data_IF_587907986403
#
_entry.id   IF_587907986403
#
_cell.length_a   1.000
_cell.length_b   1.000
_cell.length_c   1.000
_cell.angle_alpha   90.00
_cell.angle_beta   90.00
_cell.angle_gamma   90.00
#
_symmetry.space_group_name_H-M   'P 1'
#
loop_
_entity.id
_entity.type
_entity.pdbx_description
1 polymer ?
#
# COMPACT_ATOMS: atom_id res chain seq x y z
N UNK A 1 -7.54 17.20 -7.56
CA UNK A 1 -7.68 16.64 -8.43
C UNK A 1 -8.63 16.92 -9.64
N UNK A 2 -8.28 16.94 -10.60
CA UNK A 2 -9.26 16.78 -11.72
C UNK A 2 -9.40 14.99 -12.51
N UNK A 3 -10.03 14.45 -12.32
CA UNK A 3 -10.75 13.35 -12.91
C UNK A 3 -10.77 13.54 -14.97
N UNK A 4 -10.98 12.45 -15.12
CA UNK A 4 -11.03 12.39 -16.56
C UNK A 4 -12.59 12.18 -17.01
N UNK A 5 -13.54 12.71 -17.72
CA UNK A 5 -14.48 12.57 -17.90
C UNK A 5 -14.75 11.38 -18.84
N UNK A 6 -14.96 10.49 -18.65
CA UNK A 6 -15.26 9.23 -19.77
C UNK A 6 -17.55 9.69 -20.31
N UNK A 7 -17.46 8.57 -20.96
CA UNK A 7 -18.91 8.81 -21.90
C UNK A 7 -19.02 7.07 -21.90
N UNK A 8 -20.27 6.81 -21.29
CA UNK A 8 -20.38 5.05 -21.44
C UNK A 8 -21.00 5.10 -22.87
N UNK A 9 -20.74 3.96 -23.54
CA UNK A 9 -21.47 4.01 -24.95
C UNK A 9 -22.15 2.78 -24.88
N UNK A 10 -23.72 2.27 -25.19
CA UNK A 10 -24.42 0.99 -25.35
C UNK A 10 -23.96 0.57 -26.68
N UNK A 11 -23.09 0.20 -26.81
CA UNK A 11 -22.13 -0.93 -27.93
C UNK A 11 -22.56 -2.10 -27.60
N UNK A 12 -22.73 -3.19 -28.78
CA UNK A 12 -23.06 -4.54 -28.46
C UNK A 12 -21.64 -5.23 -27.83
N UNK A 13 -21.52 -5.82 -26.81
CA UNK A 13 -20.19 -6.28 -26.51
C UNK A 13 -19.93 -7.27 -27.36
N UNK A 14 -18.80 -6.80 -28.11
CA UNK A 14 -17.78 -7.84 -29.15
C UNK A 14 -17.31 -9.22 -28.54
N UNK A 15 -17.55 -10.52 -29.02
CA UNK A 15 -16.85 -11.57 -28.41
C UNK A 15 -15.79 -11.56 -28.38
N UNK A 16 -15.18 -12.39 -26.91
CA UNK A 16 -13.87 -12.26 -26.83
C UNK A 16 -12.80 -12.82 -27.63
N UNK A 17 -11.99 -12.51 -28.21
CA UNK A 17 -10.89 -13.43 -29.22
C UNK A 17 -10.13 -14.16 -28.33
N UNK A 18 -10.33 -15.78 -29.14
CA UNK A 18 -9.67 -16.68 -28.40
C UNK A 18 -8.12 -16.33 -28.06
N UNK A 19 -7.67 -15.78 -28.86
CA UNK A 19 -6.10 -14.75 -28.25
C UNK A 19 -6.19 -14.14 -27.07
N UNK A 20 -6.76 -13.58 -26.72
CA UNK A 20 -7.29 -12.90 -25.60
C UNK A 20 -7.56 -13.52 -24.45
N UNK A 21 -8.42 -14.41 -24.61
CA UNK A 21 -8.34 -15.50 -23.92
C UNK A 21 -7.90 -16.36 -23.62
N UNK A 22 -6.81 -16.67 -24.15
CA UNK A 22 -5.87 -17.44 -24.08
C UNK A 22 -4.62 -16.61 -23.49
N UNK A 23 -4.37 -15.46 -23.62
CA UNK A 23 -3.05 -14.45 -21.97
C UNK A 23 -3.97 -14.62 -21.10
N UNK A 24 -5.47 -14.31 -20.89
CA UNK A 24 -5.96 -14.06 -19.90
C UNK A 24 -5.77 -15.64 -18.81
N UNK A 25 -5.83 -16.22 -19.43
CA UNK A 25 -5.46 -18.13 -18.73
C UNK A 25 -4.19 -18.18 -18.20
N UNK A 26 -3.30 -17.55 -19.43
CA UNK A 26 -1.65 -17.73 -18.80
C UNK A 26 -0.96 -16.86 -17.82
N UNK A 27 -2.03 -15.79 -17.04
CA UNK A 27 -2.01 -14.86 -16.03
C UNK A 27 -1.47 -15.39 -14.71
N UNK A 28 -0.12 -15.65 -14.58
CA UNK A 28 0.57 -16.74 -13.63
C UNK A 28 -0.22 -16.01 -12.04
N UNK A 29 -0.81 -16.96 -11.35
CA UNK A 29 -1.67 -16.76 -10.04
C UNK A 29 -0.78 -15.81 -9.63
N UNK A 30 -1.50 -14.42 -9.14
CA UNK A 30 -0.68 -13.29 -8.44
C UNK A 30 -0.03 -13.65 -7.48
N UNK A 31 1.51 -13.62 -7.68
CA UNK A 31 2.58 -14.18 -7.31
C UNK A 31 2.22 -14.48 -5.31
N UNK A 32 2.65 -15.42 -4.78
CA UNK A 32 2.52 -15.58 -2.97
C UNK A 32 2.20 -14.27 -2.78
N UNK A 33 1.42 -14.36 -1.43
CA UNK A 33 0.88 -13.44 -0.63
C UNK A 33 1.73 -12.90 -0.53
N UNK A 34 2.15 -11.22 -0.14
CA UNK A 34 3.36 -11.03 -0.10
C UNK A 34 3.55 -11.28 1.26
N UNK A 35 4.91 -11.56 1.72
CA UNK A 35 5.65 -12.46 3.01
C UNK A 35 6.17 -11.37 3.56
N UNK A 36 5.74 -10.19 4.42
CA UNK A 36 6.34 -9.77 5.25
C UNK A 36 6.97 -10.22 6.57
N UNK A 37 7.28 -11.33 6.96
CA UNK A 37 7.87 -11.94 7.89
C UNK A 37 8.84 -11.61 8.43
N UNK A 38 10.40 -11.93 7.64
CA UNK A 38 11.52 -11.00 7.49
C UNK A 38 11.56 -9.68 7.69
N UNK A 39 10.79 -8.92 7.57
CA UNK A 39 10.76 -7.08 7.78
C UNK A 39 10.05 -6.79 9.03
N UNK A 40 8.98 -7.95 9.11
CA UNK A 40 8.49 -7.37 10.94
C UNK A 40 9.14 -8.18 11.93
N UNK A 41 9.68 -9.51 11.79
CA UNK A 41 10.75 -9.59 12.53
C UNK A 41 12.05 -8.74 12.55
N UNK A 42 12.74 -8.00 11.80
CA UNK A 42 13.52 -6.76 12.01
C UNK A 42 13.02 -6.23 12.99
N UNK A 43 11.69 -5.21 12.44
CA UNK A 43 11.20 -3.92 13.34
C UNK A 43 10.73 -4.54 14.95
N UNK A 44 10.39 -5.75 14.68
CA UNK A 44 9.93 -6.20 15.91
C UNK A 44 11.15 -6.40 17.31
N UNK A 45 12.36 -6.68 16.57
CA UNK A 45 13.57 -6.60 17.80
C UNK A 45 14.13 -5.12 18.02
N UNK A 46 13.13 -3.90 17.57
CA UNK A 46 13.04 -2.81 17.77
C UNK A 46 11.96 -2.24 18.83
N UNK A 47 10.99 -3.10 18.28
CA UNK A 47 9.74 -2.17 18.77
C UNK A 47 8.24 -3.22 18.71
N UNK A 48 7.96 -4.15 19.54
CA UNK A 48 6.83 -5.01 19.20
C UNK A 48 5.40 -4.31 18.58
N UNK A 49 5.18 -2.87 19.17
CA UNK A 49 4.51 -2.18 18.39
C UNK A 49 4.27 -1.36 17.19
N UNK A 50 5.53 -1.56 16.85
CA UNK A 50 5.83 -0.80 15.49
C UNK A 50 5.53 -2.04 14.63
N UNK A 51 6.25 -2.77 15.11
CA UNK A 51 6.05 -4.40 14.25
C UNK A 51 4.40 -4.99 13.66
N UNK A 52 3.63 -4.78 14.89
CA UNK A 52 2.19 -4.93 15.18
C UNK A 52 1.77 -3.88 14.16
N UNK A 53 1.92 -2.57 14.54
CA UNK A 53 1.18 -1.04 13.59
C UNK A 53 1.97 -1.63 12.24
N UNK A 54 2.89 -1.93 11.65
CA UNK A 54 3.47 -2.36 10.47
C UNK A 54 2.86 -3.05 9.94
N UNK A 55 2.16 -4.28 10.61
CA UNK A 55 1.71 -5.52 10.12
C UNK A 55 0.26 -4.47 9.73
N UNK A 56 -0.38 -4.27 10.78
CA UNK A 56 -1.73 -3.93 10.71
C UNK A 56 -2.19 -2.99 8.94
N UNK A 57 -1.32 -1.76 9.21
CA UNK A 57 -1.60 -1.07 7.77
C UNK A 57 -1.21 -2.22 6.63
N UNK A 58 -0.65 -2.60 6.85
CA UNK A 58 0.28 -3.63 5.45
C UNK A 58 -0.98 -4.41 5.44
N UNK A 59 -1.71 -5.41 6.12
CA UNK A 59 -3.12 -6.02 5.88
C UNK A 59 -3.74 -5.27 5.25
N UNK A 60 -4.34 -3.92 5.96
CA UNK A 60 -5.07 -2.91 5.36
C UNK A 60 -5.19 -2.88 4.18
N UNK A 61 -4.05 -2.47 3.42
CA UNK A 61 -3.91 -2.67 2.12
C UNK A 61 -4.22 -3.35 1.72
N UNK A 62 -3.39 -4.56 1.81
CA UNK A 62 -4.13 -6.05 1.24
C UNK A 62 -5.09 -6.49 1.26
N UNK A 63 -5.95 -5.74 2.41
CA UNK A 63 -7.93 -6.32 2.53
C UNK A 63 -8.60 -5.22 1.35
N UNK A 64 -7.98 -3.82 1.00
CA UNK A 64 -8.28 -2.76 0.68
C UNK A 64 -9.53 -3.56 -0.90
N UNK A 65 -10.75 -3.65 -0.63
CA UNK A 65 -11.60 -3.78 -1.78
C UNK A 65 -11.32 -2.99 -2.62
N UNK A 66 -11.98 -3.79 -4.29
CA UNK A 66 -11.56 -3.67 -5.19
C UNK A 66 -12.81 -2.14 -5.71
N UNK A 67 -13.10 -0.88 -6.15
CA UNK A 67 -13.79 0.19 -6.20
C UNK A 67 -13.09 1.10 -6.35
N UNK A 68 -13.84 2.32 -7.22
CA UNK A 68 -13.34 3.34 -7.48
C UNK A 68 -12.58 4.29 -5.62
N UNK A 69 -11.75 5.09 -6.14
CA UNK A 69 -11.21 5.21 -5.32
C UNK A 69 -10.70 4.67 -3.83
N UNK A 70 -11.05 3.87 -3.15
CA UNK A 70 -10.94 3.11 -2.12
C UNK A 70 -9.90 2.58 -1.73
N UNK A 71 -8.97 1.87 -2.99
CA UNK A 71 -7.61 1.59 -2.39
C UNK A 71 -6.57 2.56 -2.50
N UNK A 72 -6.63 3.78 -3.28
CA UNK A 72 -5.45 4.64 -3.43
C UNK A 72 -5.92 5.26 -1.89
N UNK A 73 -6.64 5.53 -1.35
CA UNK A 73 -7.04 6.61 -0.08
C UNK A 73 -6.42 5.46 1.20
N UNK A 74 -6.96 3.97 1.11
CA UNK A 74 -6.73 3.28 1.93
C UNK A 74 -4.88 3.02 1.70
N UNK A 75 -4.03 3.33 0.73
CA UNK A 75 -2.78 3.10 0.59
C UNK A 75 -1.93 4.72 1.15
N UNK A 76 -2.98 5.64 1.04
CA UNK A 76 -2.49 6.75 1.33
C UNK A 76 -2.30 6.91 3.09
N UNK A 77 -4.13 6.59 3.54
CA UNK A 77 -3.70 6.65 5.14
C UNK A 77 -2.86 5.24 5.70
N UNK A 78 -2.24 4.73 5.02
CA UNK A 78 -1.43 3.77 5.43
C UNK A 78 -0.15 4.32 5.33
N UNK A 79 0.19 4.83 4.34
CA UNK A 79 1.69 5.63 3.99
C UNK A 79 1.86 6.80 5.12
N UNK A 80 0.75 7.92 5.53
CA UNK A 80 0.83 8.59 6.50
C UNK A 80 1.23 7.85 7.90
N UNK A 81 -0.06 7.40 8.31
CA UNK A 81 0.22 6.42 9.56
C UNK A 81 1.98 5.77 9.69
N UNK A 82 2.57 4.90 9.28
CA UNK A 82 3.77 4.72 8.53
C UNK A 82 4.53 6.04 8.60
N UNK A 83 4.32 6.68 8.30
CA UNK A 83 5.15 7.95 8.05
C UNK A 83 5.68 8.84 9.85
N UNK A 84 3.94 8.61 10.53
CA UNK A 84 4.54 9.18 11.46
C UNK A 84 5.38 8.16 12.63
N UNK A 85 5.48 7.25 12.22
CA UNK A 85 6.41 6.68 13.01
C UNK A 85 7.89 6.62 12.16
N UNK A 86 7.66 7.01 11.05
CA UNK A 86 9.16 7.52 10.81
C UNK A 86 10.07 8.60 10.93
N UNK A 87 8.77 9.52 10.70
CA UNK A 87 9.28 10.83 11.93
C UNK A 87 9.38 10.58 13.06
N UNK A 88 9.19 9.63 13.65
CA UNK A 88 9.62 9.58 15.22
C UNK A 88 10.79 8.78 15.41
N UNK A 89 11.25 8.35 14.36
CA UNK A 89 12.06 7.33 14.20
C UNK A 89 12.29 6.57 14.57
N UNK A 90 11.13 5.51 14.79
CA UNK A 90 10.60 4.34 15.07
C UNK A 90 10.84 3.09 13.86
N UNK A 91 10.63 3.86 12.49
CA UNK A 91 10.62 2.68 11.47
C UNK A 91 11.64 3.79 10.24
N UNK A 92 12.27 2.96 9.42
CA UNK A 92 13.27 3.41 8.46
C UNK A 92 12.06 3.90 7.40
N UNK A 93 13.02 4.94 6.58
CA UNK A 93 11.40 5.72 5.63
C UNK A 93 11.36 4.07 3.81
N UNK A 94 12.77 4.24 3.87
CA UNK A 94 13.03 2.75 2.64
C UNK A 94 12.32 1.74 2.94
N UNK A 95 12.17 1.68 4.17
CA UNK A 95 11.43 0.07 4.47
C UNK A 95 9.85 0.03 4.20
N UNK A 96 9.81 1.14 5.05
CA UNK A 96 8.08 1.47 4.76
C UNK A 96 8.13 2.33 3.56
N UNK A 97 8.92 2.08 2.59
CA UNK A 97 8.33 2.73 0.90
C UNK A 97 8.54 1.48 0.69
N UNK A 98 9.39 0.58 0.34
CA UNK A 98 9.48 -1.16 0.22
C UNK A 98 8.28 -2.11 0.09
N UNK A 99 7.72 -1.78 2.02
CA UNK A 99 6.73 -2.79 2.05
C UNK A 99 5.41 -2.01 1.81
N UNK A 100 5.27 -1.23 1.62
CA UNK A 100 3.86 -0.52 0.36
C UNK A 100 3.41 -0.39 -0.60
N UNK A 101 4.84 -0.45 -1.46
CA UNK A 101 4.89 -0.94 -2.70
C UNK A 101 4.90 -2.36 -3.41
N UNK A 102 5.09 -3.14 -2.16
CA UNK A 102 5.05 -4.56 -2.72
C UNK A 102 2.97 -4.80 -1.81
N UNK A 103 2.83 -4.55 -0.98
CA UNK A 103 1.23 -4.77 -0.58
C UNK A 103 0.43 -3.98 -1.71
N UNK A 104 0.53 -3.01 -2.67
CA UNK A 104 0.07 -2.30 -3.22
C UNK A 104 0.22 -2.53 -4.74
N UNK A 105 0.95 -3.64 -5.26
CA UNK A 105 1.34 -4.15 -6.34
C UNK A 105 0.39 -5.57 -6.23
N UNK A 106 0.38 -6.37 -4.78
CA UNK A 106 -0.71 -6.85 -5.08
C UNK A 106 -2.20 -6.34 -4.91
N UNK A 107 -2.72 -5.14 -5.07
CA UNK A 107 -4.03 -4.19 -4.99
C UNK A 107 -4.64 -3.36 -6.77
N UNK A 108 -3.38 -4.22 -8.10
CA UNK A 108 -3.70 -3.84 -8.81
C UNK A 108 -3.84 -2.46 -9.05
N UNK A 109 -2.79 -1.40 -8.33
CA UNK A 109 -2.60 -0.05 -8.34
C UNK A 109 -1.43 -0.22 -9.51
N UNK A 110 -1.63 1.39 -10.75
CA UNK A 110 -0.46 1.45 -11.38
C UNK A 110 0.69 1.72 -10.91
N UNK A 111 1.44 1.63 -10.91
CA UNK A 111 2.69 1.43 -9.83
C UNK A 111 3.29 3.04 -10.02
N UNK A 112 2.95 3.50 -10.78
CA UNK A 112 3.74 4.68 -10.59
C UNK A 112 2.46 5.99 -9.92
N UNK A 113 1.08 5.64 -9.97
CA UNK A 113 0.23 6.14 -8.76
C UNK A 113 0.69 5.76 -7.42
N UNK A 114 0.71 4.37 -7.38
CA UNK A 114 0.99 3.89 -5.59
C UNK A 114 2.61 4.87 -5.43
N UNK A 115 3.13 4.22 -6.09
CA UNK A 115 4.89 5.55 -5.39
C UNK A 115 4.25 6.44 -4.77
N UNK A 116 3.82 7.64 -5.89
CA UNK A 116 3.21 8.81 -5.48
C UNK A 116 2.44 8.88 -4.57
N UNK A 117 1.36 7.79 -4.06
CA UNK A 117 0.83 8.15 -3.06
C UNK A 117 1.37 7.83 -1.76
N UNK A 118 2.59 7.07 -1.95
CA UNK A 118 3.08 6.72 -0.89
C UNK A 118 4.37 7.51 -0.60
N UNK A 119 4.61 8.41 -1.48
CA UNK A 119 5.66 9.22 -0.89
C UNK A 119 5.35 10.29 -0.62
N UNK A 120 3.71 10.97 -0.60
CA UNK A 120 3.09 11.92 -0.67
C UNK A 120 2.28 11.52 0.95
N UNK A 121 1.95 10.34 1.29
CA UNK A 121 1.35 10.24 2.68
C UNK A 121 2.75 10.25 3.16
N UNK A 122 3.82 9.62 3.34
CA UNK A 122 5.00 9.13 4.34
C UNK A 122 5.22 10.47 4.46
N UNK A 123 6.12 11.76 3.71
CA UNK A 123 5.95 13.01 3.87
C UNK A 123 4.84 13.56 4.78
N UNK A 124 3.45 13.51 4.91
CA UNK A 124 3.03 14.11 5.39
C UNK A 124 2.88 13.34 6.89
N UNK A 125 3.06 12.13 6.94
CA UNK A 125 3.20 11.62 8.28
C UNK A 125 3.82 12.07 8.90
N UNK A 126 5.23 11.83 7.94
CA UNK A 126 7.12 12.07 8.42
C UNK A 126 6.53 13.91 9.31
N UNK A 127 5.82 14.52 9.13
CA UNK A 127 5.78 15.71 9.56
C UNK A 127 4.95 16.46 10.63
N UNK A 128 4.22 14.84 10.85
CA UNK A 128 3.33 14.82 12.06
C UNK A 128 3.91 13.85 12.99
N UNK A 129 5.30 13.72 13.39
CA UNK A 129 5.42 11.88 14.42
C UNK A 129 4.98 11.75 15.20
N UNK A 130 4.53 10.67 15.26
CA UNK A 130 3.44 9.78 16.34
C UNK A 130 4.58 10.19 17.94
N UNK A 131 3.41 10.62 18.56
CA UNK A 131 4.03 10.71 20.21
C UNK A 131 3.56 8.98 20.71
N UNK A 132 5.30 8.62 21.27
CA UNK A 132 5.08 7.17 21.69
C UNK A 132 5.25 7.73 23.43
N UNK A 133 4.65 7.36 24.42
CA UNK A 133 4.59 7.02 25.63
C UNK A 133 6.11 6.72 26.08
N UNK A 134 7.09 6.44 25.29
CA UNK A 134 8.25 6.03 25.64
C UNK A 134 9.54 7.38 25.28
N UNK A 135 8.83 7.81 25.34
CA UNK A 135 9.47 9.41 25.42
C UNK A 135 9.85 9.89 26.72
N UNK A 136 8.81 9.84 27.73
CA UNK A 136 8.33 10.08 29.06
C UNK A 136 9.54 9.49 29.96
N UNK A 137 10.63 9.08 30.02
CA UNK A 137 11.15 7.84 30.82
C UNK A 137 12.60 8.57 30.90
N UNK A 138 13.01 9.37 30.18
CA UNK A 138 14.60 9.94 30.33
C UNK A 138 14.97 11.76 31.30
#
# INVERSE_FOLDING_TARGET
MRGRRYRETDLSVAELPDWIAGLLHDEPAPSSRADFGPLLDVVARRSAYVAAATRGELETVLAAKPGSGHRNTTLNRAALALGQLVGAGLLPEGLTTAALAVASAANILPTHEAHATIRSGQIAGARSPRRTTLEGMA
#
